data_IF_599345705750
#
_entry.id   IF_599345705750
#
_cell.length_a   1.000
_cell.length_b   1.000
_cell.length_c   1.000
_cell.angle_alpha   90.00
_cell.angle_beta   90.00
_cell.angle_gamma   90.00
#
_symmetry.space_group_name_H-M   'P 1'
#
loop_
_entity.id
_entity.type
_entity.pdbx_description
1 polymer ?
#
# COMPACT_ATOMS: atom_id res chain seq x y z
N UNK A 1 -3.86 -38.14 -5.51
CA UNK A 1 -4.81 -37.51 -6.07
C UNK A 1 -4.35 -36.31 -4.69
N UNK A 2 -3.49 -35.53 -4.45
CA UNK A 2 -2.68 -35.16 -3.19
C UNK A 2 -3.11 -33.69 -2.80
N UNK A 3 -3.96 -34.09 -1.51
CA UNK A 3 -4.56 -32.99 -0.92
C UNK A 3 -3.61 -31.73 -1.09
N UNK A 4 -4.65 -30.46 -1.86
CA UNK A 4 -3.88 -29.16 -2.10
C UNK A 4 -4.35 -28.93 -0.50
N UNK A 5 -3.46 -28.93 0.45
CA UNK A 5 -3.32 -28.24 1.87
C UNK A 5 -4.09 -26.64 1.60
N UNK A 6 -5.20 -26.42 1.89
CA UNK A 6 -5.46 -25.30 1.83
C UNK A 6 -5.06 -24.04 2.53
N UNK A 7 -4.10 -23.77 1.34
CA UNK A 7 -3.02 -22.98 1.99
C UNK A 7 -4.37 -21.49 2.80
N UNK A 8 -3.48 -20.71 3.70
CA UNK A 8 -4.51 -19.59 4.28
C UNK A 8 -3.96 -18.63 3.30
N UNK A 9 -5.11 -17.72 2.88
CA UNK A 9 -4.77 -16.96 2.49
C UNK A 9 -4.46 -15.35 3.86
N UNK A 10 -3.62 -14.41 3.15
CA UNK A 10 -3.46 -13.63 4.59
C UNK A 10 -3.13 -12.60 3.46
N UNK A 11 -4.21 -11.22 4.05
CA UNK A 11 -3.96 -9.73 3.24
C UNK A 11 -2.51 -8.88 4.15
N UNK A 12 -1.92 -8.67 3.17
CA UNK A 12 -1.15 -7.28 3.67
C UNK A 12 -1.28 -5.85 2.82
N UNK A 13 -1.05 -4.83 3.29
CA UNK A 13 -0.56 -3.44 2.88
C UNK A 13 0.81 -3.05 2.54
N UNK A 14 1.05 -2.98 1.65
CA UNK A 14 2.26 -2.31 1.11
C UNK A 14 1.90 -0.70 0.95
N UNK A 15 2.48 0.53 2.16
CA UNK A 15 2.35 1.10 1.70
C UNK A 15 3.12 1.86 0.71
N UNK A 16 2.40 3.31 -0.37
CA UNK A 16 3.30 3.44 -1.10
C UNK A 16 5.00 3.76 -0.94
N UNK A 17 4.73 4.79 0.12
CA UNK A 17 6.25 5.21 0.52
C UNK A 17 7.47 3.90 0.78
N UNK A 18 6.58 3.14 1.29
CA UNK A 18 7.53 1.87 1.79
C UNK A 18 7.85 1.36 0.40
N UNK A 19 7.58 1.29 -0.90
CA UNK A 19 7.36 0.65 -2.03
C UNK A 19 8.85 1.64 -2.75
N UNK A 20 7.94 2.94 -2.64
CA UNK A 20 9.09 3.83 -2.91
C UNK A 20 10.42 3.83 -2.68
N UNK A 21 10.34 4.06 -1.45
CA UNK A 21 11.81 4.24 -0.68
C UNK A 21 12.87 2.77 -0.85
N UNK A 22 12.41 1.68 0.16
CA UNK A 22 13.15 0.48 0.51
C UNK A 22 12.54 -1.08 -0.19
N UNK A 23 11.16 -0.78 -0.95
CA UNK A 23 10.79 -2.12 -1.38
C UNK A 23 11.29 -2.33 -3.10
N UNK A 24 10.97 -3.74 -3.32
CA UNK A 24 11.07 -3.97 -4.86
C UNK A 24 10.16 -4.61 -5.12
N UNK A 25 9.60 -4.29 -6.41
CA UNK A 25 8.73 -4.73 -7.25
C UNK A 25 8.38 -6.03 -6.90
N UNK A 26 7.50 -7.03 -6.76
CA UNK A 26 6.82 -7.63 -7.27
C UNK A 26 5.31 -8.01 -7.93
N UNK A 27 5.24 -9.63 -8.47
CA UNK A 27 4.45 -10.03 -9.40
C UNK A 27 3.50 -11.10 -8.96
N UNK A 28 2.44 -11.70 -8.79
CA UNK A 28 1.45 -12.63 -9.29
C UNK A 28 2.48 -13.76 -9.29
N UNK A 29 1.96 -14.42 -8.40
CA UNK A 29 3.43 -16.22 -8.70
C UNK A 29 4.75 -15.84 -7.53
N UNK A 30 4.62 -14.61 -7.48
CA UNK A 30 5.94 -14.76 -6.54
C UNK A 30 6.05 -14.87 -5.17
N UNK A 31 7.65 -15.44 -4.76
CA UNK A 31 7.52 -16.12 -3.31
C UNK A 31 7.98 -14.75 -2.93
N UNK A 32 7.42 -14.02 -1.85
CA UNK A 32 7.93 -13.25 -0.79
C UNK A 32 8.11 -13.43 0.69
N UNK A 33 9.07 -13.01 1.47
CA UNK A 33 9.30 -12.29 3.08
C UNK A 33 9.22 -11.64 3.43
N UNK A 34 8.26 -11.10 4.03
CA UNK A 34 8.13 -9.40 4.71
C UNK A 34 8.13 -9.43 6.49
N UNK A 35 8.24 -8.68 6.91
CA UNK A 35 8.25 -8.36 8.45
C UNK A 35 6.84 -7.17 8.30
N UNK A 36 6.07 -7.31 9.51
CA UNK A 36 4.88 -6.79 9.20
C UNK A 36 4.58 -6.17 10.64
N UNK A 37 4.01 -4.87 10.75
CA UNK A 37 3.29 -4.18 11.85
C UNK A 37 1.33 -4.46 11.47
N UNK A 38 1.40 -3.80 12.85
CA UNK A 38 -0.12 -4.05 12.94
C UNK A 38 -0.71 -2.98 13.08
N UNK A 39 -1.41 -2.08 12.44
CA UNK A 39 -1.51 -0.96 12.67
C UNK A 39 -3.68 -0.88 12.92
N UNK A 40 -3.67 0.24 13.72
CA UNK A 40 -5.23 0.50 14.13
C UNK A 40 -6.02 1.07 13.07
N UNK A 41 -6.73 1.36 12.26
CA UNK A 41 -8.00 2.23 11.59
C UNK A 41 -8.27 3.18 12.73
N UNK A 42 -8.66 4.19 12.38
CA UNK A 42 -9.77 5.07 13.14
C UNK A 42 -11.10 4.40 12.67
N UNK A 43 -12.27 4.54 13.97
CA UNK A 43 -13.45 4.36 13.75
C UNK A 43 -14.17 4.61 12.45
N UNK A 44 -13.77 5.93 11.72
CA UNK A 44 -14.21 6.38 11.22
C UNK A 44 -13.87 5.71 9.49
N UNK A 45 -12.90 5.08 9.57
CA UNK A 45 -12.30 4.62 8.41
C UNK A 45 -12.41 2.93 8.25
N UNK A 46 -12.61 2.04 8.95
CA UNK A 46 -13.01 0.95 9.04
C UNK A 46 -13.83 0.60 7.68
N UNK A 47 -14.91 1.20 8.13
CA UNK A 47 -15.56 0.94 6.47
C UNK A 47 -14.71 0.98 5.44
N UNK A 48 -13.94 2.19 5.12
CA UNK A 48 -13.63 2.34 3.83
C UNK A 48 -12.06 1.19 3.61
N UNK A 49 -11.60 0.87 4.88
CA UNK A 49 -10.49 -0.09 5.00
C UNK A 49 -10.85 -1.56 4.90
N UNK A 50 -12.03 -2.08 5.36
CA UNK A 50 -12.98 -3.21 5.62
C UNK A 50 -11.84 -4.39 4.81
N UNK A 51 -12.12 -4.30 3.59
CA UNK A 51 -11.10 -5.59 2.72
C UNK A 51 -10.02 -5.66 3.58
N UNK A 52 -9.21 -4.95 3.35
CA UNK A 52 -7.82 -4.73 4.06
C UNK A 52 -7.70 -5.19 5.06
N UNK A 53 -8.68 -5.20 6.15
CA UNK A 53 -8.63 -5.13 7.50
C UNK A 53 -8.30 -6.77 7.90
N UNK A 54 -7.86 -7.33 8.85
CA UNK A 54 -7.71 -8.55 9.46
C UNK A 54 -8.84 -9.32 10.30
N UNK A 55 -8.83 -10.23 10.72
CA UNK A 55 -10.60 -10.56 11.32
C UNK A 55 -10.00 -10.19 12.86
N UNK A 56 -9.47 -9.30 13.45
CA UNK A 56 -9.48 -8.35 14.71
C UNK A 56 -9.15 -6.89 13.96
N UNK A 57 -9.96 -6.66 12.76
CA UNK A 57 -10.03 -5.44 12.82
C UNK A 57 -8.68 -4.66 11.96
N UNK A 58 -7.47 -5.67 12.46
CA UNK A 58 -6.30 -4.52 12.32
C UNK A 58 -5.47 -4.72 10.91
N UNK A 59 -4.86 -3.64 10.23
CA UNK A 59 -4.08 -3.11 8.90
C UNK A 59 -3.07 -4.43 8.96
N UNK A 60 -2.32 -5.65 8.41
CA UNK A 60 -1.08 -5.76 8.33
C UNK A 60 -0.01 -4.85 7.48
N UNK A 61 1.09 -4.25 7.88
CA UNK A 61 1.61 -3.34 6.47
C UNK A 61 2.64 -3.87 6.60
N UNK A 62 3.44 -3.87 5.62
CA UNK A 62 5.02 -3.68 5.26
C UNK A 62 5.86 -3.28 5.91
N UNK A 63 6.91 -3.67 6.36
CA UNK A 63 8.06 -2.24 6.88
C UNK A 63 9.12 -2.78 6.36
N UNK A 64 9.51 -2.35 5.37
CA UNK A 64 11.29 -2.32 5.07
C UNK A 64 11.98 -1.54 5.33
N UNK A 65 11.66 -0.10 6.22
CA UNK A 65 12.92 0.34 6.98
C UNK A 65 13.08 -0.05 8.06
N UNK A 66 14.15 -0.27 8.89
CA UNK A 66 14.80 -0.49 9.88
C UNK A 66 14.62 0.39 11.02
N UNK A 67 13.43 1.02 11.24
CA UNK A 67 12.47 1.94 12.43
C UNK A 67 12.11 0.94 13.37
N UNK A 68 12.09 1.03 14.35
CA UNK A 68 11.48 -0.17 15.94
C UNK A 68 11.26 -1.38 15.70
N UNK A 69 10.67 -1.83 14.53
CA UNK A 69 10.48 -3.46 14.10
C UNK A 69 12.07 -4.23 14.25
N UNK A 70 13.09 -3.77 13.78
CA UNK A 70 14.46 -3.89 14.04
C UNK A 70 15.18 -3.79 15.51
N UNK A 71 14.86 -3.08 16.38
CA UNK A 71 15.47 -3.09 18.00
C UNK A 71 14.45 -4.42 18.70
N UNK A 72 13.33 -4.73 18.31
CA UNK A 72 12.53 -5.53 18.87
C UNK A 72 12.61 -7.35 17.90
N UNK A 73 13.67 -8.20 18.48
CA UNK A 73 13.75 -9.47 17.84
C UNK A 73 12.23 -10.18 17.97
N UNK A 74 11.20 -9.84 17.44
CA UNK A 74 9.77 -10.32 17.46
C UNK A 74 9.18 -9.53 16.39
N UNK A 75 9.39 -8.93 15.74
CA UNK A 75 8.20 -8.49 14.37
C UNK A 75 7.74 -9.78 13.70
N UNK A 76 6.20 -9.46 13.76
CA UNK A 76 6.14 -10.53 12.86
C UNK A 76 6.38 -10.86 11.44
N UNK A 77 6.49 -11.94 11.46
CA UNK A 77 6.35 -12.19 9.65
C UNK A 77 5.58 -12.74 8.75
N UNK A 78 5.59 -12.60 7.67
CA UNK A 78 4.65 -13.27 6.58
C UNK A 78 5.95 -14.12 5.66
N UNK A 79 5.42 -15.48 5.08
CA UNK A 79 6.47 -15.56 4.27
C UNK A 79 5.21 -16.77 3.31
N UNK A 80 5.24 -16.70 1.90
CA UNK A 80 4.55 -17.43 1.41
C UNK A 80 4.60 -16.78 -0.65
N UNK A 81 3.65 -17.18 -1.17
CA UNK A 81 3.42 -16.76 -2.64
C UNK A 81 2.13 -15.36 -2.78
N UNK A 82 2.65 -14.50 -3.39
CA UNK A 82 1.52 -13.70 -4.13
C UNK A 82 0.29 -14.06 -4.69
N UNK A 83 -0.50 -14.22 -4.12
CA UNK A 83 -2.11 -14.39 -5.15
C UNK A 83 -2.48 -13.45 -6.00
N UNK A 84 -2.44 -12.36 -5.31
CA UNK A 84 -3.10 -11.34 -6.27
C UNK A 84 -2.45 -10.04 -5.36
N UNK A 85 -2.82 -8.67 -6.03
CA UNK A 85 -2.34 -7.38 -6.31
C UNK A 85 -3.18 -6.48 -6.51
N UNK A 86 -3.63 -5.57 -5.66
CA UNK A 86 -4.62 -4.17 -5.78
C UNK A 86 -4.41 -3.19 -5.82
N UNK A 87 -3.77 -1.98 -6.31
CA UNK A 87 -3.70 -1.06 -6.13
C UNK A 87 -4.98 0.01 -5.13
N UNK A 88 -4.65 0.43 -3.93
CA UNK A 88 -5.55 1.22 -3.23
C UNK A 88 -5.24 2.00 -3.36
N UNK A 89 -6.02 3.31 -3.48
CA UNK A 89 -6.25 4.69 -3.45
C UNK A 89 -7.53 5.24 -2.84
N UNK A 90 -7.63 6.00 -1.89
CA UNK A 90 -8.14 6.43 -1.21
C UNK A 90 -8.22 8.29 -0.83
N UNK A 91 -8.96 9.21 -1.21
CA UNK A 91 -8.93 10.06 -1.68
C UNK A 91 -9.62 10.85 0.22
N UNK A 92 -9.13 11.60 0.52
CA UNK A 92 -9.38 12.64 2.24
C UNK A 92 -9.36 13.74 1.85
N UNK A 93 -10.47 14.22 2.76
CA UNK A 93 -10.63 16.12 3.06
C UNK A 93 -10.16 16.27 4.83
N UNK A 94 -9.18 16.83 5.18
CA UNK A 94 -8.91 16.56 6.49
C UNK A 94 -8.62 15.21 6.90
N UNK A 95 -9.57 15.07 8.14
CA UNK A 95 -9.13 13.26 8.41
C UNK A 95 -9.92 12.29 7.77
N UNK A 96 -10.85 13.02 6.76
CA UNK A 96 -12.52 12.27 6.65
C UNK A 96 -12.22 11.69 5.43
N UNK A 97 -12.65 10.45 5.14
CA UNK A 97 -12.39 9.99 3.96
C UNK A 97 -13.45 10.49 2.71
N UNK A 98 -12.92 10.90 1.82
CA UNK A 98 -14.25 11.50 0.55
C UNK A 98 -15.06 10.00 -0.03
N UNK A 99 -16.33 10.09 0.25
CA UNK A 99 -17.29 9.50 -0.69
C UNK A 99 -16.76 9.09 -2.03
N UNK A 100 -16.84 7.99 -2.15
CA UNK A 100 -16.72 8.12 -3.74
C UNK A 100 -15.08 8.28 -4.13
N UNK A 101 -14.03 8.85 -3.36
CA UNK A 101 -12.93 8.97 -3.64
C UNK A 101 -12.10 7.63 -3.48
N UNK A 102 -12.33 6.23 -3.09
CA UNK A 102 -11.90 4.95 -3.10
C UNK A 102 -12.11 4.07 -4.02
N UNK A 103 -10.93 3.79 -4.66
CA UNK A 103 -10.63 2.59 -5.45
C UNK A 103 -9.63 1.61 -5.73
N UNK A 104 -10.33 0.45 -5.91
CA UNK A 104 -9.09 -0.89 -6.00
C UNK A 104 -9.26 -0.80 -7.95
N UNK A 105 -7.96 -1.31 -7.70
CA UNK A 105 -7.73 -1.16 -9.33
C UNK A 105 -6.31 -2.93 -8.80
N UNK A 106 -7.15 -3.97 -9.50
CA UNK A 106 -5.95 -5.61 -9.93
C UNK A 106 -4.92 -4.85 -10.95
N UNK A 107 -3.92 -5.67 -10.14
CA UNK A 107 -2.61 -5.74 -11.43
C UNK A 107 -2.50 -6.74 -11.48
N UNK A 108 -0.98 -7.20 -12.30
CA UNK A 108 -0.28 -8.74 -12.23
C UNK A 108 0.99 -8.15 -11.91
N UNK A 109 1.40 -7.00 -11.44
CA UNK A 109 2.86 -6.48 -11.07
C UNK A 109 2.61 -5.31 -10.29
N UNK A 110 3.28 -5.05 -9.27
CA UNK A 110 3.33 -4.22 -7.85
C UNK A 110 3.94 -2.87 -8.86
N UNK A 111 3.51 -1.42 -8.58
CA UNK A 111 4.36 -0.52 -8.98
C UNK A 111 5.47 -0.15 -7.69
N UNK A 112 6.45 0.36 -8.61
CA UNK A 112 7.75 1.23 -7.79
C UNK A 112 7.08 2.39 -7.33
N UNK A 113 6.50 2.87 -8.26
CA UNK A 113 6.08 4.14 -8.01
C UNK A 113 4.36 4.24 -8.14
N UNK A 114 3.41 5.60 -7.59
CA UNK A 114 2.50 5.38 -7.86
C UNK A 114 2.25 6.67 -8.27
N UNK A 115 1.82 6.81 -9.42
CA UNK A 115 1.34 8.27 -10.03
C UNK A 115 0.54 8.91 -9.31
N UNK A 116 0.81 10.09 -8.90
CA UNK A 116 -0.17 11.08 -8.44
C UNK A 116 -1.66 11.18 -9.15
N UNK A 117 -2.18 10.51 -7.75
CA UNK A 117 -3.74 10.64 -8.07
C UNK A 117 -4.50 11.86 -8.30
N UNK A 118 -3.93 13.16 -8.51
CA UNK A 118 -4.49 14.37 -8.70
C UNK A 118 -4.98 14.87 -10.26
N UNK A 119 -5.75 14.52 -10.81
CA UNK A 119 -6.48 14.51 -11.88
C UNK A 119 -5.29 15.66 -12.94
N UNK A 120 -5.15 15.15 -13.89
CA UNK A 120 -5.00 15.88 -15.05
C UNK A 120 -6.26 16.15 -15.58
N UNK A 121 -6.82 17.57 -15.27
CA UNK A 121 -7.57 18.20 -16.07
C UNK A 121 -7.24 18.18 -17.60
N UNK A 122 -8.10 17.33 -18.28
CA UNK A 122 -8.02 17.43 -19.95
C UNK A 122 -7.90 18.43 -20.77
N UNK A 123 -6.87 18.82 -21.49
CA UNK A 123 -6.93 19.75 -22.49
C UNK A 123 -5.70 19.34 -23.35
N UNK A 124 -5.95 19.00 -24.75
CA UNK A 124 -5.09 18.59 -25.23
C UNK A 124 -4.74 19.56 -26.62
N UNK A 125 -3.70 20.35 -26.63
CA UNK A 125 -2.84 20.93 -27.96
C UNK A 125 -1.55 20.73 -27.97
N UNK A 126 -0.93 20.33 -28.63
CA UNK A 126 0.52 20.76 -28.46
C UNK A 126 1.42 21.60 -29.17
N UNK A 127 2.64 21.86 -28.21
CA UNK A 127 3.90 21.87 -29.73
C UNK A 127 4.97 21.88 -28.22
N UNK A 128 5.78 21.22 -28.53
CA UNK A 128 6.99 21.08 -27.99
C UNK A 128 8.40 22.67 -27.86
N UNK A 129 9.00 22.83 -26.64
CA UNK A 129 10.46 23.36 -26.98
C UNK A 129 10.97 23.38 -25.29
N UNK A 130 12.14 22.33 -25.08
CA UNK A 130 12.52 22.33 -23.88
C UNK A 130 13.01 23.65 -22.94
N UNK A 131 13.72 23.75 -22.06
CA UNK A 131 14.77 24.08 -21.40
C UNK A 131 14.55 23.76 -19.75
N UNK A 132 15.56 23.48 -18.65
CA UNK A 132 16.10 23.27 -18.25
C UNK A 132 16.09 24.31 -17.53
N UNK A 133 15.72 24.94 -16.15
CA UNK A 133 16.35 25.50 -14.87
C UNK A 133 15.88 25.24 -13.93
N UNK A 134 16.90 25.43 -12.61
CA UNK A 134 17.40 24.82 -11.42
C UNK A 134 16.71 25.43 -10.30
N UNK A 135 16.04 25.13 -9.09
CA UNK A 135 16.30 25.80 -7.82
C UNK A 135 15.53 26.42 -7.59
N UNK A 136 14.46 26.56 -6.53
CA UNK A 136 13.74 27.58 -5.46
C UNK A 136 13.70 27.36 -4.21
N UNK A 137 14.56 27.22 -3.16
CA UNK A 137 13.82 27.31 -1.85
C UNK A 137 13.29 28.38 -1.22
N UNK A 138 11.94 28.51 -1.03
CA UNK A 138 11.41 30.06 -0.63
C UNK A 138 10.18 29.04 -0.17
N UNK A 139 9.95 30.35 1.27
CA UNK A 139 8.73 29.75 2.01
C UNK A 139 7.47 30.57 1.12
N UNK A 140 5.93 30.21 2.26
CA UNK A 140 4.93 31.12 1.75
C UNK A 140 4.26 30.34 2.69
N UNK A 141 3.72 30.74 3.91
CA UNK A 141 2.92 30.43 5.00
C UNK A 141 1.24 31.22 4.08
N UNK A 142 0.73 30.06 3.46
CA UNK A 142 -0.31 30.70 2.70
C UNK A 142 -1.38 29.72 3.59
N UNK A 143 -2.24 30.40 3.64
CA UNK A 143 -3.59 29.72 4.56
C UNK A 143 -4.19 28.20 3.97
N UNK A 144 -4.74 27.58 5.47
CA UNK A 144 -4.98 25.92 5.39
C UNK A 144 -6.41 25.79 4.50
N UNK A 145 -6.70 26.69 3.70
CA UNK A 145 -7.62 25.62 2.78
C UNK A 145 -7.80 24.04 2.94
N UNK A 146 -8.66 23.17 3.06
CA UNK A 146 -8.54 21.88 3.76
C UNK A 146 -7.87 21.17 2.85
N UNK A 147 -6.26 20.64 3.05
CA UNK A 147 -5.34 19.62 2.07
C UNK A 147 -6.29 18.81 1.67
N UNK A 148 -6.45 18.88 0.69
CA UNK A 148 -6.68 17.01 0.02
C UNK A 148 -5.36 16.22 0.64
N UNK A 149 -5.70 15.30 0.92
CA UNK A 149 -4.71 14.47 0.80
C UNK A 149 -5.36 12.85 0.43
N UNK A 150 -4.56 12.14 -0.09
CA UNK A 150 -4.50 10.74 -0.72
C UNK A 150 -3.32 9.70 -0.18
N UNK A 151 -3.90 8.58 0.25
CA UNK A 151 -3.49 7.72 0.73
C UNK A 151 -3.32 6.54 -0.36
N UNK A 152 -1.91 5.57 -0.88
CA UNK A 152 -1.78 4.93 -1.71
C UNK A 152 -1.36 3.67 -1.25
N UNK A 153 -1.15 2.91 -1.96
CA UNK A 153 -0.05 1.55 -1.82
C UNK A 153 -0.82 0.39 -2.96
N UNK A 154 -0.77 -0.97 -2.11
CA UNK A 154 -0.77 -2.35 -2.43
C UNK A 154 -1.48 -2.78 -1.65
N UNK A 155 -3.15 -3.75 -1.45
CA UNK A 155 -3.27 -4.93 -1.11
C UNK A 155 -2.95 -5.62 -1.64
N UNK A 156 -2.37 -6.64 -1.01
CA UNK A 156 -1.75 -8.04 -1.74
C UNK A 156 -2.23 -9.18 -0.59
N UNK A 157 -2.90 -10.69 -1.30
CA UNK A 157 -3.02 -11.49 -0.46
C UNK A 157 -1.65 -12.55 -1.02
N UNK A 158 -1.65 -12.48 0.09
CA UNK A 158 -0.48 -13.91 0.28
C UNK A 158 -1.07 -15.66 0.55
N UNK A 159 -0.69 -16.41 -0.34
CA UNK A 159 -0.84 -18.11 0.10
C UNK A 159 0.37 -18.03 1.06
N UNK A 160 -0.29 -18.30 2.13
CA UNK A 160 0.92 -18.70 3.51
C UNK A 160 1.37 -20.55 3.81
N UNK A 161 1.89 -21.15 3.13
CA UNK A 161 1.92 -22.21 3.84
C UNK A 161 1.65 -22.75 4.88
N UNK A 162 1.02 -23.80 5.07
CA UNK A 162 0.68 -23.81 6.62
C UNK A 162 2.01 -24.53 6.83
N UNK A 163 2.34 -24.03 8.03
CA UNK A 163 3.65 -24.38 9.07
C UNK A 163 3.23 -26.27 9.43
N UNK A 164 3.83 -26.89 8.38
CA UNK A 164 3.56 -28.17 8.82
C UNK A 164 4.09 -28.41 10.42
N UNK A 165 3.19 -28.78 11.62
CA UNK A 165 3.10 -29.09 12.81
C UNK A 165 3.70 -30.41 13.00
N UNK A 166 5.26 -29.73 13.06
CA UNK A 166 5.82 -30.87 13.36
C UNK A 166 5.74 -31.67 14.68
N UNK A 167 5.37 -32.66 14.37
CA UNK A 167 4.89 -34.32 15.26
C UNK A 167 6.00 -34.19 16.81
#
# INVERSE_FOLDING_TARGET
MTDTGAGRTVRVFHRDWEMECCGTPFSVGDEVAWPLVFESVAEADVAVWADCLDERGLLRTVTLHGGAADKRSGASRIAGRVRSIQVVVVGYRGADPVPGERWLRPVERCPKWFADPVGEDGGGAGTGTGTDLAAGKGGARRERRGRRRVECGVLVEVDVAGAERGA
#
